data_IF_109793369808
#
_entry.id   IF_109793369808
#
_cell.length_a   1.000
_cell.length_b   1.000
_cell.length_c   1.000
_cell.angle_alpha   90.00
_cell.angle_beta   90.00
_cell.angle_gamma   90.00
#
_symmetry.space_group_name_H-M   'P 1'
#
loop_
_entity.id
_entity.type
_entity.pdbx_description
1 polymer ?
#
# COMPACT_ATOMS: atom_id res chain seq x y z
N UNK A 1 13.12 10.54 25.60
CA UNK A 1 12.78 10.65 23.87
C UNK A 1 13.39 11.80 23.55
N UNK A 2 14.32 11.28 23.13
CA UNK A 2 15.23 12.52 22.08
C UNK A 2 15.11 12.70 20.41
N UNK A 3 14.16 11.40 20.14
CA UNK A 3 14.05 11.82 18.36
C UNK A 3 12.58 10.79 18.45
N UNK A 4 11.86 11.71 16.83
CA UNK A 4 10.56 11.28 16.71
C UNK A 4 9.81 12.24 17.27
N UNK A 5 8.26 12.04 16.58
CA UNK A 5 7.17 12.92 17.67
C UNK A 5 6.65 11.84 18.35
N UNK A 6 5.75 12.36 19.42
CA UNK A 6 5.21 11.52 20.68
C UNK A 6 3.94 10.97 19.90
N UNK A 7 3.73 10.06 19.73
CA UNK A 7 1.83 8.92 19.37
C UNK A 7 0.90 9.90 20.15
N UNK A 8 0.32 10.36 19.58
CA UNK A 8 -1.03 10.82 19.71
C UNK A 8 -0.74 12.01 19.97
N UNK A 9 -0.08 12.64 19.71
CA UNK A 9 0.95 14.02 19.29
C UNK A 9 -0.77 14.69 18.26
N UNK A 10 -1.21 15.59 18.76
CA UNK A 10 -2.53 16.03 17.54
C UNK A 10 -1.36 16.90 16.64
N UNK A 11 -0.31 17.25 16.49
CA UNK A 11 0.40 17.77 15.24
C UNK A 11 1.49 16.56 15.27
N UNK A 12 1.91 15.93 15.45
CA UNK A 12 2.64 14.55 14.64
C UNK A 12 2.72 13.89 14.02
N UNK A 13 0.96 14.24 12.93
CA UNK A 13 0.92 13.21 11.61
C UNK A 13 1.23 14.96 11.01
N UNK A 14 1.01 15.78 10.61
CA UNK A 14 1.56 16.67 10.38
C UNK A 14 2.72 17.33 9.88
N UNK A 15 3.69 17.08 10.89
CA UNK A 15 5.39 17.36 11.64
C UNK A 15 5.66 16.46 10.58
N UNK A 16 5.41 14.72 10.60
CA UNK A 16 5.48 13.65 9.69
C UNK A 16 5.53 13.74 8.34
N UNK A 17 4.25 14.06 7.80
CA UNK A 17 4.07 14.84 6.68
C UNK A 17 5.06 15.80 5.45
N UNK A 18 5.41 16.84 6.91
CA UNK A 18 6.38 17.91 6.35
C UNK A 18 7.76 17.56 6.49
N UNK A 19 8.13 16.37 7.30
CA UNK A 19 9.05 15.89 6.71
C UNK A 19 9.48 14.85 5.81
N UNK A 20 8.15 14.53 4.98
CA UNK A 20 8.78 13.64 3.88
C UNK A 20 8.48 14.32 3.01
N UNK A 21 8.11 15.52 2.75
CA UNK A 21 8.18 16.48 1.30
C UNK A 21 8.77 16.43 0.39
N UNK A 22 10.39 16.17 1.02
CA UNK A 22 11.14 16.19 -0.20
C UNK A 22 11.02 15.01 -1.23
N UNK A 23 11.00 13.54 -0.39
CA UNK A 23 10.80 12.45 -0.68
C UNK A 23 10.01 12.82 -2.26
N UNK A 24 8.68 13.55 -2.16
CA UNK A 24 7.50 13.78 -3.17
C UNK A 24 8.86 14.55 -4.60
N UNK A 25 9.57 15.21 -3.78
CA UNK A 25 10.06 16.07 -5.08
C UNK A 25 11.09 14.76 -5.99
N UNK A 26 11.90 14.21 -5.12
CA UNK A 26 12.61 12.78 -5.91
C UNK A 26 11.36 12.47 -7.14
N UNK A 27 10.29 11.83 -6.48
CA UNK A 27 9.25 11.23 -7.55
C UNK A 27 9.08 12.24 -8.74
N UNK A 28 8.88 13.42 -8.11
CA UNK A 28 8.48 14.23 -9.40
C UNK A 28 9.52 14.27 -10.10
N UNK A 29 11.02 14.93 -9.60
CA UNK A 29 11.53 14.53 -10.69
C UNK A 29 11.76 13.45 -11.72
N UNK A 30 11.49 12.33 -11.14
CA UNK A 30 11.28 11.21 -12.01
C UNK A 30 10.23 11.26 -13.10
N UNK A 31 9.57 12.22 -13.07
CA UNK A 31 8.01 12.08 -13.57
C UNK A 31 7.30 11.08 -13.15
N UNK A 32 7.34 10.78 -11.97
CA UNK A 32 6.31 9.26 -11.52
C UNK A 32 5.40 9.77 -10.66
N UNK A 33 4.03 8.89 -11.20
CA UNK A 33 2.91 9.35 -10.19
C UNK A 33 2.92 8.65 -8.65
N UNK A 34 2.77 9.11 -7.51
CA UNK A 34 2.53 7.99 -6.16
C UNK A 34 1.34 8.78 -5.70
N UNK A 35 1.53 8.36 -4.55
CA UNK A 35 0.46 8.58 -3.37
C UNK A 35 1.35 8.02 -1.84
N UNK A 36 1.31 8.46 -0.90
CA UNK A 36 1.85 8.84 0.12
C UNK A 36 0.90 8.78 1.16
N UNK A 37 0.65 7.90 2.56
CA UNK A 37 -0.11 8.41 3.64
C UNK A 37 0.60 7.46 4.38
N UNK A 38 1.04 8.14 5.92
CA UNK A 38 1.86 8.50 6.98
C UNK A 38 3.02 7.18 6.04
N UNK A 39 3.77 6.15 6.79
CA UNK A 39 4.57 5.53 6.14
C UNK A 39 4.52 5.31 5.15
N UNK A 40 3.49 5.23 4.41
CA UNK A 40 3.49 4.30 3.04
C UNK A 40 3.28 5.07 2.18
N UNK A 41 4.51 4.45 0.86
CA UNK A 41 4.77 5.12 -0.31
C UNK A 41 4.21 4.13 -1.14
N UNK A 42 3.13 5.01 -1.96
CA UNK A 42 2.54 4.13 -3.54
C UNK A 42 2.94 4.70 -4.42
N UNK A 43 3.83 3.58 -5.48
CA UNK A 43 4.18 4.46 -6.68
C UNK A 43 3.60 3.65 -7.80
N UNK A 44 3.34 4.54 -8.88
CA UNK A 44 2.48 3.96 -10.24
C UNK A 44 3.28 4.58 -11.16
N UNK A 45 3.52 3.49 -12.16
CA UNK A 45 4.31 3.27 -13.57
C UNK A 45 3.68 2.91 -14.34
N UNK A 46 3.24 3.44 -15.88
CA UNK A 46 2.81 3.01 -16.93
C UNK A 46 3.52 2.22 -17.41
N UNK A 47 3.33 0.67 -17.84
CA UNK A 47 4.24 -0.52 -18.43
C UNK A 47 3.97 -0.17 -19.70
N UNK A 48 4.59 -0.33 -20.62
CA UNK A 48 4.38 -0.49 -22.59
C UNK A 48 5.00 -2.28 -22.08
N UNK A 49 3.86 -2.48 -23.14
CA UNK A 49 4.73 -4.53 -23.20
C UNK A 49 6.53 -4.19 -23.82
N UNK A 50 7.19 -5.09 -23.16
CA UNK A 50 8.68 -4.97 -23.47
C UNK A 50 9.36 -3.94 -23.27
N UNK A 51 8.68 -2.80 -22.45
CA UNK A 51 9.74 -1.79 -22.19
C UNK A 51 10.08 -2.08 -21.10
N UNK A 52 11.57 -2.43 -21.28
CA UNK A 52 12.94 -2.48 -19.79
C UNK A 52 13.44 -0.73 -19.58
N UNK A 53 12.73 0.07 -20.15
CA UNK A 53 12.67 1.45 -19.82
C UNK A 53 12.35 2.11 -18.86
N UNK A 54 11.18 1.76 -18.89
CA UNK A 54 10.23 2.08 -17.65
C UNK A 54 10.79 1.22 -16.43
N UNK A 55 11.18 0.19 -16.19
CA UNK A 55 11.78 -0.50 -15.30
C UNK A 55 13.07 -0.06 -14.89
N UNK A 56 13.82 0.39 -15.76
CA UNK A 56 15.41 0.74 -15.41
C UNK A 56 14.89 2.17 -14.87
N UNK A 57 14.29 3.29 -15.10
CA UNK A 57 13.82 4.44 -14.44
C UNK A 57 13.21 4.37 -13.20
N UNK A 58 12.51 3.53 -12.94
CA UNK A 58 11.62 3.02 -11.36
C UNK A 58 12.35 2.15 -10.49
N UNK A 59 13.88 1.64 -10.91
CA UNK A 59 14.97 1.04 -10.40
C UNK A 59 16.09 2.60 -10.04
N UNK A 60 16.23 3.41 -10.96
CA UNK A 60 16.70 4.28 -10.49
C UNK A 60 16.24 5.16 -9.33
N UNK A 61 14.74 5.81 -9.56
CA UNK A 61 14.00 6.32 -8.76
C UNK A 61 13.92 5.89 -7.49
N UNK A 62 14.20 4.25 -7.25
CA UNK A 62 14.41 3.45 -5.79
C UNK A 62 15.33 3.85 -5.17
N UNK A 63 16.56 4.19 -6.22
CA UNK A 63 18.12 4.09 -5.70
C UNK A 63 17.99 5.69 -4.52
N UNK A 64 17.32 6.65 -5.91
CA UNK A 64 17.49 8.02 -5.36
C UNK A 64 16.71 7.79 -3.51
N UNK A 65 15.37 7.33 -3.70
CA UNK A 65 14.81 7.22 -2.71
C UNK A 65 15.15 6.45 -1.46
N UNK A 66 16.31 5.25 -1.89
CA UNK A 66 16.29 4.87 -0.45
C UNK A 66 17.98 5.47 -0.03
N UNK A 67 18.69 6.54 -1.17
CA UNK A 67 19.89 7.41 -0.47
C UNK A 67 19.31 8.39 0.39
N UNK A 68 17.59 8.98 -0.43
CA UNK A 68 17.44 10.06 0.47
C UNK A 68 16.88 9.57 2.11
N UNK A 69 16.42 8.06 1.89
CA UNK A 69 15.75 7.84 3.37
C UNK A 69 17.57 7.78 4.48
N UNK A 70 18.13 7.10 4.05
CA UNK A 70 19.53 7.04 4.62
C UNK A 70 19.96 8.17 4.69
N UNK A 71 20.17 8.79 4.30
CA UNK A 71 20.50 10.26 4.25
C UNK A 71 19.75 11.59 5.69
N UNK A 72 18.23 10.74 4.99
CA UNK A 72 16.87 11.50 6.53
C UNK A 72 17.15 10.23 7.92
N UNK A 73 17.76 9.68 7.91
CA UNK A 73 17.58 8.40 9.22
C UNK A 73 16.85 7.78 9.03
N UNK A 74 16.05 7.26 7.63
CA UNK A 74 14.95 6.55 7.57
C UNK A 74 15.21 5.61 7.01
N UNK A 75 14.46 4.43 7.62
CA UNK A 75 14.98 3.13 7.02
C UNK A 75 14.18 2.89 6.03
N UNK A 76 14.55 2.57 4.44
CA UNK A 76 13.87 1.63 3.61
C UNK A 76 13.48 0.41 4.03
N UNK A 77 11.95 0.17 4.46
CA UNK A 77 11.93 -1.58 4.60
C UNK A 77 11.32 -2.11 3.68
N UNK A 78 12.69 -3.10 3.06
CA UNK A 78 12.70 -4.05 1.81
C UNK A 78 11.97 -5.26 2.00
N UNK A 79 11.16 -5.18 3.26
CA UNK A 79 10.74 -6.84 3.85
C UNK A 79 9.00 -6.20 3.09
N UNK A 80 8.70 -5.07 3.52
CA UNK A 80 7.37 -4.88 3.08
C UNK A 80 7.33 -4.05 1.98
N UNK A 81 8.25 -4.15 0.47
CA UNK A 81 8.50 -3.76 -0.59
C UNK A 81 7.48 -4.97 -1.44
N UNK A 82 6.43 -4.14 -2.06
CA UNK A 82 5.65 -5.14 -3.23
C UNK A 82 5.45 -4.30 -4.05
N UNK A 83 4.91 -5.03 -5.51
CA UNK A 83 4.74 -4.99 -6.65
C UNK A 83 3.40 -5.68 -7.24
N UNK A 84 2.82 -4.84 -7.72
CA UNK A 84 1.31 -5.36 -8.42
C UNK A 84 1.58 -4.72 -9.49
N UNK A 85 1.02 -5.82 -10.51
CA UNK A 85 0.94 -5.06 -12.52
C UNK A 85 -0.08 -5.26 -11.84
N UNK A 86 -0.71 -4.26 -13.06
CA UNK A 86 -2.57 -4.28 -13.76
C UNK A 86 -2.36 -4.61 -14.87
N UNK A 87 -3.11 -5.04 -15.31
CA UNK A 87 -3.67 -5.20 -16.89
C UNK A 87 -5.14 -6.08 -17.49
N UNK A 88 -4.68 -5.32 -18.49
CA UNK A 88 -6.08 -6.60 -19.30
C UNK A 88 -5.98 -8.03 -18.77
N UNK A 89 -7.86 -8.71 -18.71
CA UNK A 89 -7.28 -10.23 -17.87
C UNK A 89 -6.81 -10.96 -18.52
N UNK A 90 -5.64 -11.68 -18.07
CA UNK A 90 -4.96 -12.61 -18.69
C UNK A 90 -3.51 -12.09 -18.65
N UNK A 91 -3.77 -10.76 -18.87
CA UNK A 91 -2.12 -10.19 -19.32
C UNK A 91 -0.92 -9.78 -17.80
N UNK A 92 -2.07 -9.78 -16.80
CA UNK A 92 -1.08 -9.79 -15.16
C UNK A 92 -0.07 -11.07 -14.99
N UNK A 93 -0.28 -12.04 -15.49
CA UNK A 93 1.13 -13.19 -15.52
C UNK A 93 2.70 -12.41 -15.38
N UNK A 94 3.17 -12.49 -15.06
CA UNK A 94 4.46 -12.04 -14.57
C UNK A 94 5.23 -12.60 -15.98
N UNK A 95 4.90 -13.43 -16.63
CA UNK A 95 4.83 -13.60 -18.26
C UNK A 95 5.12 -12.78 -19.55
N UNK A 96 4.32 -11.51 -19.06
CA UNK A 96 3.99 -10.51 -19.95
C UNK A 96 4.90 -9.56 -20.05
N UNK A 97 5.24 -9.13 -18.90
CA UNK A 97 5.69 -8.12 -18.13
C UNK A 97 7.46 -8.27 -17.41
N UNK A 98 8.76 -7.94 -17.66
CA UNK A 98 9.77 -8.12 -17.34
C UNK A 98 9.88 -6.99 -16.54
N UNK A 99 9.79 -7.68 -14.97
CA UNK A 99 10.06 -6.50 -13.87
C UNK A 99 11.13 -6.98 -13.55
N UNK A 100 12.02 -6.99 -14.28
CA UNK A 100 13.44 -7.85 -13.88
C UNK A 100 13.87 -7.62 -12.32
N UNK A 101 14.66 -7.06 -11.65
CA UNK A 101 15.01 -7.39 -10.45
C UNK A 101 14.00 -7.18 -9.05
N UNK A 102 12.76 -6.68 -9.56
CA UNK A 102 11.55 -6.14 -9.36
C UNK A 102 10.57 -7.38 -9.14
N UNK A 103 10.48 -8.39 -9.67
CA UNK A 103 9.53 -9.76 -9.65
C UNK A 103 9.71 -10.32 -8.26
N UNK A 104 10.74 -10.15 -7.25
CA UNK A 104 10.73 -10.70 -6.49
C UNK A 104 9.39 -10.06 -4.99
N UNK A 105 9.17 -8.93 -5.42
CA UNK A 105 7.94 -8.45 -4.73
C UNK A 105 7.09 -8.31 -5.59
N UNK A 106 7.01 -9.42 -5.96
CA UNK A 106 5.72 -9.29 -7.04
C UNK A 106 4.32 -9.97 -5.89
N UNK A 107 3.20 -9.46 -6.22
CA UNK A 107 2.40 -9.80 -5.28
C UNK A 107 0.83 -9.93 -6.00
N UNK A 108 -0.01 -11.24 -6.80
CA UNK A 108 -1.20 -11.18 -7.46
C UNK A 108 -2.36 -9.93 -6.54
N UNK A 109 -2.32 -9.96 -5.23
CA UNK A 109 -3.27 -9.53 -4.22
C UNK A 109 -2.58 -9.06 -3.03
N UNK A 110 -3.02 -7.47 -2.47
CA UNK A 110 -2.21 -6.59 -1.64
C UNK A 110 -3.56 -6.14 -1.14
N UNK A 111 -3.57 -5.69 0.16
CA UNK A 111 -4.36 -4.72 1.08
C UNK A 111 -3.46 -3.46 0.89
N UNK A 112 -4.02 -2.33 0.68
CA UNK A 112 -3.83 -1.40 0.22
C UNK A 112 -4.43 -0.44 1.50
N UNK A 113 -4.58 -0.14 2.27
CA UNK A 113 -4.93 0.91 3.47
C UNK A 113 -5.96 0.43 3.96
N UNK A 114 -5.97 -1.25 4.05
CA UNK A 114 -6.83 -2.11 4.58
C UNK A 114 -8.18 -2.48 3.80
N UNK A 115 -7.86 -1.96 2.34
CA UNK A 115 -8.54 -2.41 1.17
C UNK A 115 -8.15 -3.74 0.46
N UNK A 116 -8.57 -5.03 -0.18
CA UNK A 116 -7.49 -5.45 -0.87
C UNK A 116 -7.72 -5.53 -2.06
N UNK A 117 -7.20 -5.12 -2.70
CA UNK A 117 -6.60 -5.17 -4.20
C UNK A 117 -6.28 -6.22 -4.61
N UNK A 118 -7.01 -6.25 -6.09
CA UNK A 118 -6.10 -7.66 -6.93
C UNK A 118 -5.49 -7.24 -8.27
N UNK A 119 -4.78 -7.69 -9.44
CA UNK A 119 -4.03 -7.51 -10.04
C UNK A 119 -5.05 -7.62 -11.07
N UNK A 120 -6.14 -7.83 -11.30
CA UNK A 120 -7.47 -8.54 -12.12
C UNK A 120 -8.19 -7.32 -12.02
N UNK A 121 -8.02 -6.10 -10.72
CA UNK A 121 -9.37 -5.50 -10.37
C UNK A 121 -10.65 -5.96 -9.84
N UNK A 122 -10.57 -7.40 -9.50
CA UNK A 122 -11.72 -7.81 -9.16
C UNK A 122 -11.64 -7.44 -8.14
N UNK A 123 -12.74 -7.94 -7.16
CA UNK A 123 -13.26 -7.37 -5.51
C UNK A 123 -13.80 -8.09 -4.43
N UNK A 124 -13.22 -9.73 -5.76
CA UNK A 124 -13.66 -10.81 -5.13
C UNK A 124 -13.04 -11.33 -3.78
N UNK A 125 -12.12 -11.18 -3.35
CA UNK A 125 -10.99 -10.77 -2.33
C UNK A 125 -11.58 -10.02 -1.22
N UNK A 126 -12.00 -9.16 -1.47
CA UNK A 126 -11.95 -8.27 -0.82
C UNK A 126 -13.77 -8.37 -0.27
N UNK A 127 -14.71 -8.66 -1.02
CA UNK A 127 -16.33 -8.72 -0.77
C UNK A 127 -16.50 -9.83 0.24
N UNK A 128 -15.37 -11.31 -0.44
CA UNK A 128 -14.81 -12.13 0.31
C UNK A 128 -14.79 -11.86 1.81
N UNK A 129 -13.79 -10.84 2.18
CA UNK A 129 -13.26 -10.38 3.54
C UNK A 129 -14.37 -9.79 4.16
N UNK A 130 -14.97 -8.52 3.42
CA UNK A 130 -16.48 -8.09 4.07
C UNK A 130 -17.55 -8.95 4.74
N UNK A 131 -17.67 -10.04 3.68
CA UNK A 131 -18.83 -10.94 4.17
C UNK A 131 -18.11 -11.56 5.57
N UNK A 132 -17.06 -12.41 5.25
CA UNK A 132 -16.62 -13.18 6.59
C UNK A 132 -16.67 -12.61 7.48
N UNK A 133 -16.34 -11.00 7.87
CA UNK A 133 -16.18 -10.45 9.30
C UNK A 133 -17.65 -10.37 9.61
N UNK A 134 -18.45 -9.69 8.62
CA UNK A 134 -20.00 -9.41 8.79
C UNK A 134 -20.56 -10.43 9.37
N UNK A 135 -20.38 -11.66 9.21
CA UNK A 135 -20.75 -13.13 9.65
C UNK A 135 -20.25 -13.22 10.65
N UNK A 136 -19.10 -13.10 11.45
CA UNK A 136 -18.29 -13.13 12.17
C UNK A 136 -18.67 -11.88 13.49
N UNK A 137 -19.02 -11.11 12.93
CA UNK A 137 -19.57 -9.99 14.14
C UNK A 137 -21.07 -10.36 14.31
N UNK A 138 -21.95 -10.84 13.63
CA UNK A 138 -23.48 -11.19 13.83
C UNK A 138 -23.37 -12.37 14.28
N UNK A 139 -22.35 -13.72 14.44
CA UNK A 139 -22.54 -14.20 15.30
C UNK A 139 -21.93 -14.28 16.57
N UNK A 140 -21.37 -13.05 16.59
CA UNK A 140 -20.98 -12.44 18.34
C UNK A 140 -21.91 -12.10 18.84
N UNK A 141 -22.65 -11.02 18.39
CA UNK A 141 -23.87 -10.20 18.29
C UNK A 141 -24.83 -11.19 19.13
N UNK A 142 -24.74 -12.89 17.88
CA UNK A 142 -25.74 -14.04 18.68
C UNK A 142 -25.50 -14.68 20.10
N UNK A 143 -24.62 -14.81 20.13
CA UNK A 143 -24.23 -15.33 20.94
C UNK A 143 -23.99 -14.32 22.35
N UNK A 144 -24.17 -13.34 22.51
CA UNK A 144 -24.55 -12.56 23.55
C UNK A 144 -26.07 -11.96 23.29
N UNK A 145 -26.67 -12.66 22.28
CA UNK A 145 -28.30 -11.74 22.57
C UNK A 145 -29.07 -12.48 23.51
N UNK A 146 -28.57 -13.44 24.47
CA UNK A 146 -29.28 -13.81 25.79
C UNK A 146 -29.04 -12.64 27.14
N UNK A 147 -27.94 -12.03 26.93
CA UNK A 147 -27.62 -10.98 27.51
C UNK A 147 -27.96 -9.63 27.06
N UNK A 148 -28.88 -9.30 26.51
CA UNK A 148 -28.76 -8.69 25.73
C UNK A 148 -30.83 -7.43 25.93
N UNK A 149 -30.86 -6.79 26.43
CA UNK A 149 -32.38 -6.54 26.02
C UNK A 149 -32.79 -5.85 24.38
N UNK A 150 -34.26 -6.05 24.72
CA UNK A 150 -34.39 -5.31 23.47
C UNK A 150 -34.47 -3.72 23.47
N UNK A 151 -34.19 -3.10 24.29
CA UNK A 151 -33.68 -1.85 24.37
C UNK A 151 -32.49 -1.39 23.90
N UNK A 152 -31.42 -2.46 23.81
CA UNK A 152 -30.03 -2.05 23.40
C UNK A 152 -30.02 -2.42 22.05
N UNK A 153 -30.71 -2.91 21.44
CA UNK A 153 -30.94 -2.69 19.71
C UNK A 153 -31.80 -2.33 18.82
N UNK A 154 -31.98 -1.43 19.27
CA UNK A 154 -32.77 -0.19 18.74
C UNK A 154 -32.34 1.50 19.17
N UNK A 155 -31.73 1.86 18.16
CA UNK A 155 -31.54 3.08 18.11
C UNK A 155 -31.61 3.79 16.41
#
# INVERSE_FOLDING_TARGET
MSYGVPQGSILGPLLFCLYLLPLGSILRKHGISFHCYADDCQIYVPLKQKDVQSIKHLLACRGDIKAWLALNFLNFNIKKTEVMVFGPSGSCESSSVDLGPLEVYFKPVKPDLGFKVDSDFKLDSQIRAVVKSSFYHLRRLASVKSFLSRQHFEQ
#
